data_IF_252343996362
#
_entry.id   IF_252343996362
#
_cell.length_a   1.000
_cell.length_b   1.000
_cell.length_c   1.000
_cell.angle_alpha   90.00
_cell.angle_beta   90.00
_cell.angle_gamma   90.00
#
_symmetry.space_group_name_H-M   'P 1'
#
loop_
_entity.id
_entity.type
_entity.pdbx_description
1 polymer ?
#
# COMPACT_ATOMS: atom_id res chain seq x y z
N UNK A 1 -8.87 -5.44 -0.42
CA UNK A 1 -8.88 -4.32 -0.42
C UNK A 1 -7.30 -3.29 -0.04
N UNK A 2 -6.26 -2.94 -0.70
CA UNK A 2 -4.71 -2.67 -0.51
C UNK A 2 -4.51 -1.64 -1.49
N UNK A 3 -4.61 -0.58 -2.02
CA UNK A 3 -4.52 0.18 -3.37
C UNK A 3 -2.65 0.92 -2.98
N UNK A 4 -3.34 1.86 -2.09
CA UNK A 4 -1.71 2.58 -1.36
C UNK A 4 -0.71 2.27 -1.14
N UNK A 5 -0.82 0.55 -0.29
CA UNK A 5 0.03 -0.10 -0.11
C UNK A 5 0.77 -0.79 -0.71
N UNK A 6 -0.24 -1.18 -1.93
CA UNK A 6 0.71 -2.15 -3.08
C UNK A 6 1.13 -1.03 -4.01
N UNK A 7 0.58 -0.26 -4.26
CA UNK A 7 1.40 1.51 -5.16
C UNK A 7 2.72 1.97 -4.83
N UNK A 8 2.81 1.89 -3.26
CA UNK A 8 3.96 2.34 -2.80
C UNK A 8 4.85 1.25 -2.82
N UNK A 9 4.79 -0.03 -2.47
CA UNK A 9 5.49 -1.30 -2.61
C UNK A 9 5.82 -1.42 -4.25
N UNK A 10 5.04 -1.31 -4.77
CA UNK A 10 5.32 -1.00 -6.20
C UNK A 10 6.89 -0.39 -6.81
N UNK A 11 6.79 1.10 -6.08
CA UNK A 11 7.42 2.08 -6.59
C UNK A 11 8.94 1.80 -5.83
N UNK A 12 8.61 1.45 -4.54
CA UNK A 12 10.01 1.24 -3.71
C UNK A 12 10.63 0.05 -4.08
N UNK A 13 10.34 -1.36 -4.41
CA UNK A 13 10.87 -2.31 -5.08
C UNK A 13 11.72 -1.82 -6.60
N UNK A 14 10.34 -0.83 -7.38
CA UNK A 14 11.44 -0.85 -9.10
C UNK A 14 13.04 0.16 -8.55
N UNK A 15 12.79 1.02 -7.70
CA UNK A 15 13.84 1.89 -7.33
C UNK A 15 14.81 1.12 -6.57
N UNK A 16 14.53 -0.22 -5.75
CA UNK A 16 15.79 -0.95 -4.58
C UNK A 16 15.97 -1.45 -5.59
N UNK A 17 15.48 -2.13 -7.01
CA UNK A 17 16.01 -3.25 -7.58
C UNK A 17 16.71 -2.85 -9.11
N UNK A 18 16.68 -1.53 -9.09
CA UNK A 18 17.01 -1.16 -10.51
C UNK A 18 15.85 -1.56 -11.49
N UNK A 19 14.71 -1.76 -11.81
CA UNK A 19 13.76 -2.79 -12.45
C UNK A 19 13.22 -1.23 -13.79
N UNK A 20 13.45 -1.65 -15.02
CA UNK A 20 13.11 -0.49 -15.74
C UNK A 20 11.62 -0.15 -15.19
N UNK A 21 11.28 1.24 -15.15
CA UNK A 21 10.11 2.14 -15.61
C UNK A 21 8.70 1.65 -16.16
N UNK A 22 9.52 0.92 -17.08
CA UNK A 22 8.20 0.40 -18.30
C UNK A 22 7.64 -0.57 -17.30
N UNK A 23 7.82 -1.17 -16.07
CA UNK A 23 7.25 -2.28 -15.18
C UNK A 23 5.84 -1.92 -15.20
N UNK A 24 5.77 -0.43 -14.02
CA UNK A 24 4.87 0.23 -14.41
C UNK A 24 3.73 0.58 -15.50
N UNK A 25 3.51 0.88 -16.18
CA UNK A 25 2.56 0.49 -17.37
C UNK A 25 2.16 -1.26 -17.26
N UNK A 26 3.06 -1.96 -17.23
CA UNK A 26 2.81 -3.47 -17.80
C UNK A 26 2.17 -3.70 -16.31
N UNK A 27 1.98 -3.42 -15.03
CA UNK A 27 0.97 -3.77 -13.76
C UNK A 27 -0.41 -3.09 -14.41
N UNK A 28 -1.12 -2.26 -15.18
CA UNK A 28 -2.19 -2.16 -15.45
C UNK A 28 -2.42 -3.02 -17.08
N UNK A 29 -1.82 -3.39 -17.63
CA UNK A 29 -2.44 -4.62 -18.42
C UNK A 29 -3.36 -5.61 -17.92
N UNK A 30 -3.69 -6.63 -18.52
CA UNK A 30 -4.56 -7.68 -18.21
C UNK A 30 -3.39 -8.92 -17.52
N UNK A 31 -2.61 -8.60 -17.67
CA UNK A 31 -1.34 -9.72 -16.92
C UNK A 31 -1.63 -9.71 -15.31
N UNK A 32 -1.65 -10.65 -14.56
CA UNK A 32 -1.95 -9.85 -13.58
C UNK A 32 -0.27 -10.21 -12.92
N UNK A 33 -0.02 -8.72 -12.16
CA UNK A 33 1.54 -9.14 -11.76
C UNK A 33 1.04 -9.00 -9.99
N UNK A 34 1.39 -10.27 -9.11
CA UNK A 34 1.95 -9.95 -7.73
C UNK A 34 2.70 -9.23 -7.03
N UNK A 35 1.68 -7.81 -6.98
CA UNK A 35 2.33 -6.66 -6.43
C UNK A 35 2.73 -6.84 -4.62
N UNK A 36 3.23 -6.67 -3.88
CA UNK A 36 3.88 -7.16 -2.54
C UNK A 36 3.12 -5.51 -1.64
N UNK A 37 2.19 -5.78 -0.62
CA UNK A 37 1.90 -4.85 0.34
C UNK A 37 2.80 -3.97 0.94
N UNK A 38 2.97 -2.89 1.19
CA UNK A 38 3.97 -2.47 2.11
C UNK A 38 3.52 -2.27 3.26
N UNK A 39 4.50 -2.34 4.07
CA UNK A 39 3.84 -1.91 5.87
C UNK A 39 2.96 -1.01 5.50
N UNK A 40 1.85 -1.06 6.41
CA UNK A 40 1.22 -0.64 7.14
C UNK A 40 1.19 1.03 8.11
N UNK A 41 2.36 0.71 8.58
CA UNK A 41 2.58 1.84 9.59
C UNK A 41 2.78 3.40 9.49
N UNK A 42 3.38 3.49 8.14
CA UNK A 42 3.22 5.05 8.03
C UNK A 42 2.25 5.01 6.58
N UNK A 43 1.23 4.47 6.76
CA UNK A 43 -0.37 4.83 5.91
C UNK A 43 -1.09 5.89 6.60
N UNK A 44 -1.06 7.36 6.67
CA UNK A 44 -1.73 8.39 7.50
C UNK A 44 -2.73 8.70 6.26
N UNK A 45 -4.37 8.61 6.98
CA UNK A 45 -5.07 9.82 6.39
C UNK A 45 -4.94 10.98 6.70
N UNK A 46 -4.26 11.95 5.50
CA UNK A 46 -4.14 12.86 6.15
C UNK A 46 -5.18 14.32 6.22
N UNK A 47 -5.83 13.95 5.22
CA UNK A 47 -7.05 15.13 5.29
C UNK A 47 -8.68 14.54 3.96
N UNK A 48 -9.85 14.51 4.19
CA UNK A 48 -10.93 14.42 3.34
C UNK A 48 -11.22 15.87 3.06
N UNK A 49 -10.97 15.72 1.77
CA UNK A 49 -11.71 17.18 0.65
C UNK A 49 -12.98 17.05 0.48
N UNK A 50 -13.45 18.39 0.83
CA UNK A 50 -15.17 18.43 0.72
C UNK A 50 -15.63 19.33 -0.35
N UNK A 51 -14.58 19.56 -1.13
CA UNK A 51 -14.64 20.59 -2.33
C UNK A 51 -16.23 20.83 -3.36
N UNK A 52 -16.19 19.71 -3.60
CA UNK A 52 -18.03 19.18 -4.73
C UNK A 52 -19.32 19.30 -3.54
N UNK A 53 -19.27 18.59 -2.33
CA UNK A 53 -20.35 18.93 -1.41
C UNK A 53 -20.65 20.39 -0.93
N UNK A 54 -18.87 20.99 -0.33
CA UNK A 54 -19.13 22.59 -0.13
C UNK A 54 -20.15 23.67 -1.65
N UNK A 55 -19.52 23.25 -2.67
CA UNK A 55 -20.00 24.07 -3.78
C UNK A 55 -21.47 23.62 -3.39
N UNK A 56 -22.04 22.53 -3.95
CA UNK A 56 -23.78 22.22 -3.66
C UNK A 56 -24.34 22.95 -2.45
N UNK A 57 -23.20 23.11 -1.26
CA UNK A 57 -24.03 22.90 -0.22
C UNK A 57 -24.25 24.70 -0.16
N UNK A 58 -23.30 25.59 -0.65
CA UNK A 58 -23.51 26.95 -0.75
C UNK A 58 -24.38 27.51 -1.53
N UNK A 59 -23.87 26.83 -3.20
CA UNK A 59 -24.54 28.09 -4.11
C UNK A 59 -26.07 27.26 -4.35
N UNK A 60 -26.70 25.89 -3.85
CA UNK A 60 -28.13 25.30 -3.76
C UNK A 60 -28.55 24.85 -3.05
N UNK A 61 -28.26 25.57 -1.71
CA UNK A 61 -28.64 24.27 -0.10
C UNK A 61 -28.77 25.39 0.38
N UNK A 62 -28.16 27.18 0.19
CA UNK A 62 -27.91 28.37 1.65
C UNK A 62 -27.52 27.47 3.43
N UNK A 63 -26.66 25.96 3.03
CA UNK A 63 -25.80 25.77 3.98
C UNK A 63 -24.51 26.25 4.15
N UNK A 64 -24.05 25.77 5.20
CA UNK A 64 -22.82 26.66 5.25
C UNK A 64 -21.45 25.08 5.09
N UNK A 65 -20.83 25.91 4.56
CA UNK A 65 -19.06 25.05 4.43
C UNK A 65 -18.87 24.45 4.86
N UNK A 66 -18.28 23.05 4.86
CA UNK A 66 -17.27 22.09 5.66
C UNK A 66 -16.36 22.47 5.81
N UNK A 67 -15.40 23.31 6.87
CA UNK A 67 -14.48 23.53 6.40
C UNK A 67 -13.43 23.01 7.96
N UNK A 68 -11.91 22.14 7.72
CA UNK A 68 -11.49 21.44 8.77
C UNK A 68 -10.42 22.83 9.13
N UNK A 69 -9.92 23.97 7.85
CA UNK A 69 -8.55 24.20 8.50
C UNK A 69 -8.79 25.05 9.47
N UNK A 70 -9.87 25.84 10.05
CA UNK A 70 -10.35 26.19 11.51
C UNK A 70 -9.73 25.15 12.49
N UNK A 71 -9.13 24.38 12.41
CA UNK A 71 -8.27 23.48 13.76
C UNK A 71 -7.06 22.82 12.79
N UNK A 72 -6.39 23.32 11.78
CA UNK A 72 -5.12 22.89 11.35
C UNK A 72 -4.41 22.86 12.25
N UNK A 73 -4.23 24.25 13.04
CA UNK A 73 -3.27 23.73 14.28
C UNK A 73 -3.42 23.01 15.35
N UNK A 74 -4.30 22.27 15.71
CA UNK A 74 -4.84 21.08 16.46
C UNK A 74 -4.32 19.81 15.86
N UNK A 75 -4.97 19.91 14.74
CA UNK A 75 -4.37 18.39 13.62
C UNK A 75 -3.39 17.99 13.71
N UNK A 76 -2.82 18.98 13.53
CA UNK A 76 -0.67 19.70 13.36
C UNK A 76 -0.35 18.93 13.88
N UNK A 77 -0.64 19.56 15.35
CA UNK A 77 0.24 19.41 16.97
C UNK A 77 -0.40 17.84 17.33
N UNK A 78 -1.86 17.32 16.97
CA UNK A 78 -1.61 16.27 17.34
C UNK A 78 -0.78 15.12 16.10
N UNK A 79 -0.75 15.31 14.97
CA UNK A 79 -0.10 14.23 14.28
C UNK A 79 1.10 14.37 14.36
N UNK A 80 2.28 15.36 15.10
CA UNK A 80 3.47 15.46 15.29
C UNK A 80 3.58 14.65 16.70
N UNK A 81 2.80 15.16 17.74
CA UNK A 81 2.95 14.11 19.25
C UNK A 81 2.45 12.60 18.95
N UNK A 82 1.30 12.80 18.11
CA UNK A 82 0.75 11.38 18.47
C UNK A 82 1.20 10.19 17.55
N UNK A 83 0.60 10.84 16.49
CA UNK A 83 0.94 9.74 15.42
C UNK A 83 2.66 9.42 14.64
N UNK A 84 3.57 10.91 14.07
CA UNK A 84 4.64 10.84 13.74
C UNK A 84 5.76 10.34 15.12
N UNK A 85 5.47 10.57 15.94
CA UNK A 85 6.13 9.96 17.01
C UNK A 85 6.16 8.67 17.17
N UNK A 86 4.97 8.10 17.15
CA UNK A 86 4.66 6.16 17.18
C UNK A 86 4.83 5.71 15.69
N UNK A 87 4.91 6.53 15.08
CA UNK A 87 5.24 5.69 13.34
C UNK A 87 7.39 5.75 13.97
N UNK A 88 7.86 6.15 13.93
CA UNK A 88 9.19 6.14 13.99
C UNK A 88 9.35 5.54 15.30
N UNK A 89 8.94 5.56 16.45
CA UNK A 89 9.29 4.92 17.70
C UNK A 89 9.29 3.20 17.03
N UNK A 90 7.85 2.90 16.66
CA UNK A 90 7.33 1.60 16.20
C UNK A 90 8.90 1.15 15.35
N UNK A 91 8.86 2.15 14.09
CA UNK A 91 10.01 1.08 13.13
C UNK A 91 11.49 1.38 13.66
N UNK A 92 11.78 1.99 14.37
CA UNK A 92 12.91 2.32 15.31
C UNK A 92 13.16 0.33 15.77
N UNK A 93 12.15 0.34 16.10
CA UNK A 93 12.16 -1.36 17.18
C UNK A 93 11.72 -2.17 16.34
N UNK A 94 11.01 -2.23 15.60
CA UNK A 94 10.04 -3.25 14.55
C UNK A 94 11.25 -3.40 13.36
N UNK A 95 11.53 -2.49 13.23
CA UNK A 95 11.74 -1.81 11.26
C UNK A 95 11.09 -2.92 10.47
N UNK A 96 10.05 -2.71 10.23
CA UNK A 96 8.64 -2.87 9.31
C UNK A 96 9.00 -2.79 8.03
N UNK A 97 9.69 -1.47 7.39
CA UNK A 97 10.24 -1.93 6.04
C UNK A 97 11.28 -2.64 6.15
N UNK A 98 12.21 -2.93 6.59
CA UNK A 98 13.61 -4.37 6.43
C UNK A 98 13.37 -5.57 6.27
N UNK A 99 12.55 -5.65 7.52
CA UNK A 99 11.65 -7.29 7.08
C UNK A 99 10.59 -7.20 6.23
N UNK A 100 9.89 -6.22 5.89
CA UNK A 100 8.93 -6.43 4.30
C UNK A 100 10.25 -6.68 3.08
N UNK A 101 11.65 -6.19 3.10
CA UNK A 101 12.23 -6.31 1.92
C UNK A 101 13.35 -7.15 2.23
N UNK A 102 13.21 -8.08 3.42
CA UNK A 102 13.91 -8.95 3.29
C UNK A 102 12.81 -10.25 3.20
N UNK A 103 11.86 -10.26 3.34
CA UNK A 103 10.88 -11.47 2.80
C UNK A 103 10.78 -11.66 1.80
N UNK A 104 11.59 -10.27 0.36
CA UNK A 104 10.70 -10.28 -0.86
C UNK A 104 11.80 -10.82 -1.26
N UNK A 105 13.02 -10.72 -0.78
CA UNK A 105 14.35 -11.03 -1.69
C UNK A 105 14.55 -12.82 -0.66
N UNK A 106 14.02 -12.94 0.06
CA UNK A 106 14.02 -14.40 0.48
C UNK A 106 12.82 -15.45 -0.04
N UNK A 107 12.08 -14.89 -0.96
CA UNK A 107 11.00 -15.33 -1.44
C UNK A 107 11.18 -16.62 -2.05
N UNK A 108 11.28 -17.79 -2.03
CA UNK A 108 11.39 -18.92 -3.27
C UNK A 108 11.16 -19.22 -4.24
N UNK A 109 9.84 -18.35 -4.32
CA UNK A 109 8.96 -18.56 -5.73
C UNK A 109 9.25 -17.70 -7.01
N UNK A 110 8.80 -17.56 -7.80
CA UNK A 110 8.83 -16.97 -8.86
C UNK A 110 8.35 -15.94 -9.45
N UNK A 111 6.99 -15.25 -8.08
CA UNK A 111 6.40 -14.36 -8.38
C UNK A 111 6.86 -12.95 -8.00
N UNK A 112 8.51 -12.85 -7.63
CA UNK A 112 8.67 -11.40 -7.54
C UNK A 112 10.04 -11.36 -8.73
N UNK A 113 10.31 -12.30 -9.60
CA UNK A 113 11.11 -12.01 -10.46
C UNK A 113 10.73 -11.16 -11.71
N UNK A 114 9.40 -10.57 -11.90
CA UNK A 114 9.67 -9.52 -12.24
C UNK A 114 10.46 -8.23 -12.01
N UNK A 115 10.85 -8.34 -10.62
CA UNK A 115 11.85 -7.09 -10.62
C UNK A 115 12.99 -7.22 -10.82
N UNK A 116 13.02 -8.60 -12.03
CA UNK A 116 14.71 -8.83 -12.46
C UNK A 116 14.79 -8.52 -13.58
N UNK A 117 15.86 -8.26 -14.48
CA UNK A 117 15.78 -8.04 -15.90
C UNK A 117 15.01 -9.06 -16.90
N UNK A 118 14.88 -10.10 -16.13
CA UNK A 118 13.64 -11.19 -17.06
C UNK A 118 12.30 -10.67 -17.62
N UNK A 119 11.53 -9.77 -16.24
CA UNK A 119 10.36 -9.34 -16.40
C UNK A 119 9.45 -10.16 -16.34
N UNK A 120 7.87 -9.74 -16.99
CA UNK A 120 7.36 -10.58 -16.59
C UNK A 120 7.22 -11.88 -17.13
N UNK A 121 7.31 -12.39 -17.59
CA UNK A 121 7.94 -13.70 -18.10
C UNK A 121 8.64 -14.40 -17.24
N UNK A 122 9.63 -14.04 -16.56
CA UNK A 122 10.06 -14.60 -15.20
C UNK A 122 9.19 -14.85 -14.74
N UNK A 123 8.16 -14.20 -14.61
CA UNK A 123 7.45 -14.16 -12.59
C UNK A 123 5.91 -15.27 -13.57
N UNK A 124 5.85 -15.84 -14.64
CA UNK A 124 5.04 -16.45 -15.16
C UNK A 124 5.00 -18.01 -14.36
N UNK A 125 4.03 -18.39 -13.45
CA UNK A 125 3.75 -19.31 -12.91
C UNK A 125 2.75 -20.52 -13.74
N UNK A 126 3.41 -21.37 -14.31
CA UNK A 126 2.36 -22.70 -15.49
C UNK A 126 0.92 -22.97 -14.50
N UNK A 127 0.46 -22.24 -15.37
CA UNK A 127 -1.65 -22.49 -15.24
C UNK A 127 -1.56 -23.83 -15.05
N UNK A 128 -0.70 -24.64 -14.58
CA UNK A 128 -1.87 -26.03 -13.73
C UNK A 128 -2.26 -26.26 -12.39
N UNK A 129 -2.68 -27.23 -11.74
CA UNK A 129 -3.18 -27.33 -10.71
C UNK A 129 -2.05 -27.08 -9.33
N UNK A 130 -0.72 -27.00 -9.86
CA UNK A 130 0.36 -27.17 -8.86
C UNK A 130 0.31 -25.27 -9.07
N UNK A 131 0.60 -24.85 -9.84
CA UNK A 131 0.70 -22.72 -10.16
C UNK A 131 -0.50 -22.23 -9.55
N UNK A 132 -1.62 -22.90 -9.61
CA UNK A 132 -3.19 -22.64 -9.00
C UNK A 132 -2.93 -22.09 -7.30
N UNK A 133 -2.21 -23.53 -6.48
CA UNK A 133 -2.05 -23.93 -5.37
C UNK A 133 -1.01 -22.94 -4.98
N UNK A 134 0.37 -22.53 -5.91
CA UNK A 134 0.94 -21.56 -5.43
C UNK A 134 0.37 -20.65 -5.51
N UNK A 135 0.03 -20.04 -6.21
CA UNK A 135 -0.54 -18.49 -6.26
C UNK A 135 -1.56 -18.50 -5.22
N UNK A 136 -2.77 -19.35 -4.51
CA UNK A 136 -3.08 -19.62 -3.41
C UNK A 136 -2.50 -19.06 -2.49
N UNK A 137 -1.32 -20.09 -1.67
CA UNK A 137 -0.37 -19.79 -0.79
C UNK A 137 -0.28 -18.44 -1.09
N UNK A 138 0.60 -18.26 -1.96
CA UNK A 138 1.48 -16.86 -2.43
C UNK A 138 0.35 -15.17 -1.46
N UNK A 139 -0.64 -15.11 -2.60
CA UNK A 139 -1.94 -14.37 -1.89
C UNK A 139 -2.01 -14.58 -0.56
N UNK A 140 -2.33 -15.63 -0.20
CA UNK A 140 -2.05 -16.02 1.56
C UNK A 140 -0.82 -15.02 2.13
N UNK A 141 0.33 -15.42 1.87
CA UNK A 141 1.38 -15.16 2.59
C UNK A 141 1.53 -13.20 2.11
N UNK A 142 1.02 -12.67 1.81
CA UNK A 142 1.04 -11.50 0.76
C UNK A 142 0.20 -10.69 1.45
N UNK A 143 -1.33 -11.82 2.04
CA UNK A 143 -2.09 -10.90 2.78
C UNK A 143 -3.17 -10.10 2.28
N UNK A 144 -3.18 -10.44 1.02
CA UNK A 144 -4.58 -10.57 -0.22
C UNK A 144 -5.63 -10.86 0.32
N UNK A 145 -5.77 -12.15 1.07
CA UNK A 145 -7.18 -12.71 1.76
C UNK A 145 -7.51 -11.70 2.45
N UNK A 146 -9.03 -11.30 1.97
CA UNK A 146 -9.82 -10.86 3.21
C UNK A 146 -9.95 -11.02 4.71
N UNK A 147 -8.32 -10.57 5.36
CA UNK A 147 -8.73 -10.43 6.96
C UNK A 147 -9.04 -9.11 6.89
N UNK A 148 -10.62 -8.92 7.06
CA UNK A 148 -10.84 -7.65 7.53
C UNK A 148 -11.91 -8.39 8.93
N UNK A 149 -10.60 -7.88 9.82
CA UNK A 149 -11.02 -8.11 11.38
C UNK A 149 -10.66 -6.53 11.50
N UNK A 150 -11.93 -5.99 11.37
CA UNK A 150 -11.97 -4.48 11.73
C UNK A 150 -12.16 -4.09 12.93
N UNK A 151 -12.02 -5.35 14.11
CA UNK A 151 -11.37 -4.73 15.71
C UNK A 151 -10.52 -4.49 16.47
N UNK A 152 -9.36 -4.10 15.76
CA UNK A 152 -7.98 -4.69 15.99
C UNK A 152 -7.44 -3.06 16.30
N UNK A 153 -8.23 -2.03 16.74
CA UNK A 153 -8.00 -0.75 17.24
C UNK A 153 -8.25 -0.33 18.54
N UNK A 154 -7.02 -0.63 19.37
CA UNK A 154 -7.12 -0.72 20.98
C UNK A 154 -5.58 0.68 20.52
N UNK A 155 -6.15 1.83 21.09
CA UNK A 155 -5.09 2.79 21.22
C UNK A 155 -5.30 4.31 20.91
#
# INVERSE_FOLDING_TARGET
MHQIRKMVGLASLIVRCGTPMERINESYQNQKMAIPKAPGLGLLLERPVFHNYNRKATESLGKEAIDFDKYEEKIQAFKDKQIYTRIFSVEEKDNSFHMFFNQIDQFKTNHFLWLTAGGMKAAEIARDTTGEKVQQDVDKQLGDEDEEDPEGGEG
#
